data_IF_866285008764
#
_entry.id   IF_866285008764
#
_cell.length_a   1.000
_cell.length_b   1.000
_cell.length_c   1.000
_cell.angle_alpha   90.00
_cell.angle_beta   90.00
_cell.angle_gamma   90.00
#
_symmetry.space_group_name_H-M   'P 1'
#
loop_
_entity.id
_entity.type
_entity.pdbx_description
1 polymer ?
#
# COMPACT_ATOMS: atom_id res chain seq x y z
N UNK A 1 8.77 26.96 -9.52
CA UNK A 1 9.19 26.39 -8.83
C UNK A 1 8.21 26.00 -7.20
N UNK A 2 7.33 25.10 -6.99
CA UNK A 2 7.21 24.93 -5.44
C UNK A 2 8.11 24.14 -5.13
N UNK A 3 8.78 24.86 -3.89
CA UNK A 3 9.26 24.26 -3.16
C UNK A 3 8.19 22.75 -2.74
N UNK A 4 8.60 22.02 -2.77
CA UNK A 4 7.45 20.86 -2.87
C UNK A 4 7.02 20.34 -1.07
N UNK A 5 6.39 19.74 -0.89
CA UNK A 5 5.86 18.94 0.35
C UNK A 5 4.64 19.50 0.39
N UNK A 6 3.60 19.60 0.15
CA UNK A 6 2.26 20.06 0.20
C UNK A 6 1.91 21.47 0.06
N UNK A 7 0.83 22.09 -0.66
CA UNK A 7 0.34 22.89 -1.02
C UNK A 7 0.14 24.27 0.06
N UNK A 8 0.65 23.76 1.21
CA UNK A 8 1.04 24.84 2.14
C UNK A 8 1.27 24.40 3.10
N UNK A 9 2.54 24.93 4.54
CA UNK A 9 3.19 24.61 5.32
C UNK A 9 1.84 23.59 6.50
N UNK A 10 0.55 24.65 6.67
CA UNK A 10 -0.20 24.10 7.41
C UNK A 10 -1.20 22.68 6.94
N UNK A 11 -1.13 22.65 5.85
CA UNK A 11 -1.93 21.35 5.16
C UNK A 11 -1.27 20.98 3.99
N UNK A 12 -0.59 19.48 4.22
CA UNK A 12 0.40 18.82 3.76
C UNK A 12 -0.70 18.25 2.58
N UNK A 13 -1.84 18.13 2.55
CA UNK A 13 -2.80 17.53 1.40
C UNK A 13 -4.00 18.43 1.14
N UNK A 14 -3.59 19.89 1.04
CA UNK A 14 -4.51 21.26 0.28
C UNK A 14 -4.60 20.60 -1.13
N UNK A 15 -5.80 20.45 -1.33
CA UNK A 15 -5.89 19.83 -2.38
C UNK A 15 -6.27 21.45 -3.35
N UNK A 16 -6.20 22.45 -2.78
CA UNK A 16 -6.39 23.82 -3.94
C UNK A 16 -5.13 24.12 -4.07
N UNK A 17 -3.84 24.02 -3.34
CA UNK A 17 -2.51 24.49 -3.51
C UNK A 17 -1.28 23.32 -3.83
N UNK A 18 -0.46 23.85 -4.97
CA UNK A 18 0.52 23.29 -5.15
C UNK A 18 0.55 21.58 -5.15
N UNK A 19 1.68 21.21 -4.67
CA UNK A 19 2.03 19.06 -4.56
C UNK A 19 1.10 19.09 -3.19
N UNK A 20 0.70 17.52 -2.98
CA UNK A 20 -0.25 17.14 -1.70
C UNK A 20 1.32 16.00 -1.42
N UNK A 21 1.52 15.69 -0.24
CA UNK A 21 1.88 14.69 0.67
C UNK A 21 0.73 14.01 1.18
N UNK A 22 0.20 12.82 1.22
CA UNK A 22 -1.18 11.94 1.98
C UNK A 22 -0.61 10.82 1.98
N UNK A 23 -0.56 10.71 3.58
CA UNK A 23 -0.15 9.83 4.41
C UNK A 23 -1.23 9.00 5.19
N UNK A 24 -2.22 9.65 5.36
CA UNK A 24 -3.52 9.19 6.07
C UNK A 24 -4.16 7.76 6.15
N UNK A 25 -3.31 7.14 4.64
CA UNK A 25 -4.08 5.66 4.74
C UNK A 25 -2.95 5.33 5.30
N UNK A 26 -1.68 5.34 5.25
CA UNK A 26 -0.56 4.46 5.74
C UNK A 26 -0.54 5.00 7.59
N UNK A 27 0.24 6.37 7.75
CA UNK A 27 0.20 6.86 9.12
C UNK A 27 -0.52 7.05 9.85
N UNK A 28 -1.91 7.47 9.27
CA UNK A 28 -2.98 7.70 9.97
C UNK A 28 -3.88 6.56 9.60
N UNK A 29 -3.54 5.48 9.49
CA UNK A 29 -4.03 4.24 9.36
C UNK A 29 -5.60 4.42 9.06
N UNK A 30 -5.77 5.03 8.00
CA UNK A 30 -7.08 5.22 7.52
C UNK A 30 -7.24 3.84 6.48
N UNK A 31 -8.45 3.48 5.94
CA UNK A 31 -8.54 2.19 5.00
C UNK A 31 -8.12 2.96 3.55
N UNK A 32 -7.34 2.13 2.73
CA UNK A 32 -7.07 2.73 1.64
C UNK A 32 -8.16 3.38 0.38
N UNK A 33 -9.47 2.81 0.90
CA UNK A 33 -10.51 3.62 -0.03
C UNK A 33 -10.69 5.28 0.25
N UNK A 34 -10.15 5.77 1.47
CA UNK A 34 -9.94 7.15 1.56
C UNK A 34 -9.53 8.02 0.48
N UNK A 35 -8.51 7.51 -0.45
CA UNK A 35 -8.33 8.24 -1.30
C UNK A 35 -9.43 8.34 -2.11
N UNK A 36 -10.40 8.09 -2.22
CA UNK A 36 -11.68 8.41 -3.44
C UNK A 36 -12.57 9.89 -2.42
N UNK A 37 -11.49 10.30 -1.20
CA UNK A 37 -12.49 11.68 -0.84
C UNK A 37 -11.42 12.87 -1.17
N UNK A 38 -10.54 12.51 -2.26
CA UNK A 38 -9.58 13.74 -1.99
C UNK A 38 -9.26 13.83 -3.79
N UNK A 39 -9.23 14.84 -4.37
CA UNK A 39 -8.77 15.04 -5.58
C UNK A 39 -7.81 15.96 -5.84
N UNK A 40 -7.02 15.65 -5.25
CA UNK A 40 -5.38 16.39 -5.17
C UNK A 40 -5.13 17.06 -6.77
N UNK A 41 -4.27 17.90 -7.05
CA UNK A 41 -3.91 18.35 -8.34
C UNK A 41 -2.66 17.86 -8.67
N UNK A 42 -1.55 17.51 -7.82
CA UNK A 42 -0.70 16.74 -7.68
C UNK A 42 -0.34 15.70 -6.29
N UNK A 43 -0.13 14.71 -6.50
CA UNK A 43 -0.16 13.97 -5.31
C UNK A 43 1.80 13.90 -5.43
N UNK A 44 2.57 13.96 -5.06
CA UNK A 44 3.76 14.08 -4.99
C UNK A 44 4.33 13.19 -3.94
N UNK A 45 3.85 12.62 -3.01
CA UNK A 45 4.03 11.76 -2.18
C UNK A 45 2.89 10.66 -1.55
N UNK A 46 3.12 9.69 -1.58
CA UNK A 46 2.13 8.65 -0.84
C UNK A 46 2.64 7.40 -1.13
N UNK A 47 1.93 6.40 0.31
CA UNK A 47 2.83 5.42 0.33
C UNK A 47 2.11 4.07 0.82
N UNK A 48 2.85 2.92 1.08
CA UNK A 48 2.12 1.55 1.81
C UNK A 48 3.41 0.38 1.88
N UNK A 49 3.22 -0.03 3.10
CA UNK A 49 4.24 -0.52 3.11
C UNK A 49 3.78 -1.86 3.10
N UNK A 50 5.31 -2.99 2.99
CA UNK A 50 5.47 -4.64 2.50
C UNK A 50 6.74 -5.25 2.86
N UNK A 51 6.49 -6.44 3.74
CA UNK A 51 7.68 -7.15 4.19
C UNK A 51 8.25 -7.19 2.40
N UNK A 52 9.60 -7.69 2.43
CA UNK A 52 10.00 -8.52 1.32
C UNK A 52 10.26 -9.45 0.83
N UNK A 53 10.77 -10.08 -0.03
CA UNK A 53 10.50 -12.33 -0.35
C UNK A 53 11.07 -12.42 0.75
N UNK A 54 10.35 -13.76 1.00
CA UNK A 54 10.95 -14.57 1.83
C UNK A 54 12.65 -14.81 1.74
N UNK A 55 13.11 -15.00 0.44
CA UNK A 55 14.57 -15.40 -0.39
C UNK A 55 15.36 -13.85 0.63
N UNK A 56 14.61 -12.54 0.84
CA UNK A 56 15.54 -11.55 1.05
C UNK A 56 14.98 -11.60 3.09
N UNK A 57 14.00 -11.47 3.55
CA UNK A 57 14.60 -12.16 4.78
C UNK A 57 15.28 -12.95 5.65
N UNK A 58 15.41 -14.40 4.40
CA UNK A 58 16.52 -15.04 4.60
C UNK A 58 18.15 -14.70 4.65
N UNK A 59 18.42 -14.02 4.31
CA UNK A 59 19.57 -13.24 4.19
C UNK A 59 19.97 -12.12 5.72
N UNK A 60 18.90 -12.09 6.58
CA UNK A 60 18.99 -11.54 7.74
C UNK A 60 18.63 -12.64 8.88
N UNK A 61 17.90 -13.26 8.99
CA UNK A 61 17.28 -13.98 9.63
C UNK A 61 17.76 -15.34 9.97
N UNK A 62 18.01 -16.28 10.97
CA UNK A 62 18.05 -17.33 11.49
C UNK A 62 16.53 -18.13 11.46
N UNK A 63 16.48 -19.30 10.62
CA UNK A 63 15.25 -20.32 10.44
C UNK A 63 14.36 -19.81 11.70
N UNK A 64 14.71 -19.79 13.39
CA UNK A 64 14.12 -19.53 14.28
C UNK A 64 13.65 -18.55 14.37
N UNK A 65 14.03 -17.26 13.56
CA UNK A 65 13.85 -15.80 13.62
C UNK A 65 12.69 -15.07 12.76
N UNK A 66 12.35 -16.26 11.89
CA UNK A 66 11.43 -16.14 10.88
C UNK A 66 10.03 -15.91 11.12
N UNK A 67 9.77 -15.04 12.08
CA UNK A 67 8.23 -14.45 12.42
C UNK A 67 8.76 -13.40 13.13
N UNK A 68 7.21 -12.68 12.42
CA UNK A 68 7.31 -10.89 12.36
C UNK A 68 7.53 -10.33 13.95
N UNK A 69 7.26 -11.10 15.08
CA UNK A 69 7.26 -11.02 16.29
C UNK A 69 9.13 -10.94 16.81
N UNK A 70 9.95 -11.42 15.82
CA UNK A 70 11.41 -11.88 16.37
C UNK A 70 11.77 -10.59 16.48
N UNK A 71 12.98 -10.08 17.08
CA UNK A 71 13.55 -8.74 17.23
C UNK A 71 14.38 -8.43 16.04
N UNK A 72 14.62 -9.38 15.37
CA UNK A 72 15.68 -8.89 13.88
C UNK A 72 14.19 -8.38 13.01
N UNK A 73 13.32 -9.08 12.87
CA UNK A 73 12.34 -8.42 11.52
C UNK A 73 11.97 -6.92 12.05
N UNK A 74 11.67 -6.76 13.67
CA UNK A 74 11.44 -5.70 14.13
C UNK A 74 12.17 -4.46 13.62
N UNK A 75 13.71 -4.85 14.22
CA UNK A 75 14.81 -3.93 13.58
C UNK A 75 15.08 -3.73 12.24
N UNK A 76 14.77 -4.59 11.15
CA UNK A 76 14.41 -4.90 10.02
C UNK A 76 13.08 -4.57 9.10
N UNK A 77 12.59 -3.33 10.16
CA UNK A 77 11.67 -2.48 9.81
C UNK A 77 11.67 -1.06 9.78
N UNK A 78 11.55 -0.28 8.54
CA UNK A 78 12.11 1.29 7.99
C UNK A 78 11.03 2.17 8.71
N UNK A 79 9.93 1.82 9.55
CA UNK A 79 9.14 2.93 10.06
C UNK A 79 8.71 1.60 11.68
N UNK A 80 9.21 1.88 12.59
CA UNK A 80 8.88 1.65 14.25
C UNK A 80 7.11 1.42 14.51
N UNK A 81 7.01 -0.01 15.15
CA UNK A 81 5.57 -0.39 15.00
C UNK A 81 4.88 -0.60 13.60
N UNK A 82 5.04 -0.74 12.62
CA UNK A 82 4.78 -1.12 11.40
C UNK A 82 4.22 -2.50 11.18
N UNK A 83 5.37 -3.60 11.85
CA UNK A 83 4.84 -4.56 11.49
C UNK A 83 3.42 -4.84 11.89
N UNK A 84 2.94 -4.48 12.95
CA UNK A 84 1.70 -4.33 14.11
C UNK A 84 0.40 -3.96 13.02
N UNK A 85 1.07 -2.48 11.83
CA UNK A 85 0.75 -1.78 11.25
C UNK A 85 -0.08 -2.80 9.79
N UNK A 86 0.78 -3.11 9.72
CA UNK A 86 0.65 -4.11 8.08
C UNK A 86 -0.15 -5.28 8.72
N UNK A 87 -0.45 -5.83 9.48
CA UNK A 87 -1.43 -6.92 10.16
C UNK A 87 -2.60 -6.32 10.07
N UNK A 88 -2.22 -5.34 11.22
CA UNK A 88 -3.56 -4.45 10.78
C UNK A 88 -4.67 -4.25 9.93
N UNK A 89 -3.70 -3.80 8.59
CA UNK A 89 -4.69 -3.80 7.49
C UNK A 89 -4.70 -5.07 6.83
N UNK A 90 -3.61 -5.71 6.80
CA UNK A 90 -4.14 -7.38 6.30
C UNK A 90 -5.35 -8.12 7.26
N UNK A 91 -5.79 -8.01 8.68
CA UNK A 91 -6.93 -8.32 8.76
C UNK A 91 -7.97 -8.00 8.68
N UNK A 92 -8.21 -6.46 8.00
CA UNK A 92 -9.28 -5.59 7.26
C UNK A 92 -9.76 -6.06 5.86
N UNK A 93 -8.24 -6.82 5.22
CA UNK A 93 -8.50 -6.34 3.76
C UNK A 93 -8.87 -8.26 3.45
N UNK A 94 -7.93 -8.90 3.90
CA UNK A 94 -7.79 -10.57 3.40
C UNK A 94 -7.80 -11.46 5.08
N UNK A 95 -8.16 -12.85 4.57
CA UNK A 95 -7.83 -14.06 5.24
C UNK A 95 -6.48 -13.98 6.05
N UNK A 96 -6.41 -14.25 7.24
CA UNK A 96 -4.97 -14.83 7.96
C UNK A 96 -4.04 -15.88 6.68
N UNK A 97 -3.10 -15.76 7.06
CA UNK A 97 -1.98 -16.11 6.21
C UNK A 97 -1.78 -17.70 6.53
N UNK A 98 -2.11 -18.41 6.05
CA UNK A 98 -1.52 -19.37 6.76
C UNK A 98 -0.14 -19.96 7.46
N UNK A 99 1.30 -19.45 6.95
CA UNK A 99 2.31 -19.59 7.45
C UNK A 99 3.05 -17.95 7.28
N UNK A 100 4.51 -18.06 7.95
CA UNK A 100 5.15 -16.50 7.83
C UNK A 100 5.38 -16.31 5.89
N UNK A 101 5.87 -17.55 5.34
CA UNK A 101 6.03 -16.95 3.80
C UNK A 101 4.62 -16.57 2.79
N UNK A 102 3.60 -17.21 3.49
CA UNK A 102 2.35 -16.63 2.98
C UNK A 102 2.02 -14.88 3.37
N UNK A 103 2.39 -14.91 4.62
CA UNK A 103 2.28 -13.77 5.23
C UNK A 103 3.40 -12.42 4.98
N UNK A 104 4.57 -12.86 4.14
CA UNK A 104 4.70 -12.13 3.44
C UNK A 104 4.46 -11.87 2.07
N UNK A 105 4.29 -12.76 1.41
CA UNK A 105 3.58 -12.58 0.01
C UNK A 105 2.09 -11.79 0.09
N UNK A 106 1.10 -12.13 1.25
CA UNK A 106 -0.14 -11.18 1.21
C UNK A 106 0.08 -10.08 1.59
N UNK A 107 1.16 -9.39 2.11
CA UNK A 107 2.12 -8.21 2.85
C UNK A 107 1.84 -7.79 1.29
N UNK A 108 2.75 -8.28 0.28
CA UNK A 108 3.04 -7.45 -0.71
C UNK A 108 1.84 -6.97 -1.79
N UNK A 109 0.99 -8.03 -1.74
CA UNK A 109 -0.18 -8.25 -2.43
C UNK A 109 -1.20 -6.67 -1.83
N UNK A 110 -1.73 -6.70 -0.68
CA UNK A 110 -1.73 -5.78 0.08
C UNK A 110 -1.27 -4.34 -0.09
N UNK A 111 -0.18 -4.22 -0.32
CA UNK A 111 0.68 -2.98 -0.49
C UNK A 111 0.61 -2.99 -1.87
N UNK A 112 0.25 -3.37 -2.69
CA UNK A 112 -0.11 -3.18 -4.54
C UNK A 112 -1.54 -3.16 -4.43
N UNK A 113 -2.41 -3.86 -4.16
CA UNK A 113 -4.00 -3.21 -3.60
C UNK A 113 -3.98 -1.77 -3.35
N UNK A 114 -3.14 -1.68 -2.33
CA UNK A 114 -3.45 0.03 -1.64
C UNK A 114 -2.83 1.11 -2.48
N UNK A 115 -1.99 1.01 -3.44
CA UNK A 115 -1.48 1.66 -4.24
C UNK A 115 -2.46 1.79 -5.48
N UNK A 116 -2.30 0.58 -5.79
CA UNK A 116 -3.19 0.60 -7.19
C UNK A 116 -4.42 1.23 -7.13
N UNK A 117 -5.23 1.09 -6.04
CA UNK A 117 -6.72 2.21 -5.56
C UNK A 117 -6.25 3.09 -5.72
N UNK A 118 -5.55 4.14 -4.52
CA UNK A 118 -5.24 5.25 -5.28
C UNK A 118 -4.53 6.04 -6.57
N UNK A 119 -3.50 4.69 -7.32
CA UNK A 119 -3.08 5.72 -8.73
C UNK A 119 -4.19 5.50 -9.83
N UNK A 120 -5.07 4.40 -9.66
CA UNK A 120 -6.67 4.41 -10.31
C UNK A 120 -7.65 5.49 -10.22
N UNK A 121 -7.73 5.93 -8.63
CA UNK A 121 -8.76 7.04 -8.42
C UNK A 121 -8.00 8.18 -9.14
N UNK A 122 -6.77 8.39 -8.55
CA UNK A 122 -6.45 10.23 -9.20
C UNK A 122 -5.92 10.13 -10.56
N UNK A 123 -5.45 8.53 -11.69
CA UNK A 123 -5.78 8.72 -12.63
C UNK A 123 -7.23 8.91 -13.26
N UNK A 124 -7.94 8.30 -12.91
CA UNK A 124 -9.51 8.83 -13.33
C UNK A 124 -9.70 10.02 -13.49
N UNK A 125 -8.96 11.18 -12.78
CA UNK A 125 -9.06 12.20 -12.30
C UNK A 125 -8.33 13.52 -13.17
N UNK A 126 -7.79 12.65 -14.22
CA UNK A 126 -6.68 13.48 -14.74
C UNK A 126 -7.64 14.30 -15.58
N UNK A 127 -6.71 16.09 -15.92
CA UNK A 127 -7.31 17.19 -15.63
C UNK A 127 -7.09 18.13 -14.57
N UNK A 128 -7.93 17.39 -13.32
CA UNK A 128 -7.59 17.36 -12.35
C UNK A 128 -6.10 17.21 -11.43
N UNK A 129 -5.80 15.92 -11.48
CA UNK A 129 -4.94 15.18 -10.73
C UNK A 129 -4.03 15.11 -12.22
N UNK A 130 -2.64 15.98 -12.04
CA UNK A 130 -1.64 16.11 -12.76
C UNK A 130 -0.45 15.05 -12.29
N UNK A 131 -0.60 14.14 -11.98
CA UNK A 131 0.44 13.31 -11.71
C UNK A 131 0.53 12.55 -10.03
N UNK A 132 0.80 11.52 -9.77
CA UNK A 132 0.91 10.57 -8.47
C UNK A 132 2.55 9.65 -8.53
N UNK A 133 3.36 10.12 -7.23
CA UNK A 133 4.37 9.75 -6.84
C UNK A 133 4.22 9.05 -5.75
N UNK A 134 4.68 7.66 -5.91
CA UNK A 134 4.66 6.63 -4.89
C UNK A 134 6.40 6.53 -4.25
N UNK A 135 5.81 6.72 -3.33
CA UNK A 135 6.93 6.49 -1.93
C UNK A 135 6.96 5.47 -1.62
N UNK A 136 7.79 4.15 -2.20
CA UNK A 136 9.15 4.52 -2.60
C UNK A 136 9.84 3.97 -3.73
N UNK A 137 10.84 3.82 -4.62
CA UNK A 137 10.91 3.10 -5.46
C UNK A 137 11.77 1.96 -5.08
N UNK A 138 12.72 2.05 -3.86
CA UNK A 138 13.76 0.85 -3.69
C UNK A 138 14.44 1.10 -2.31
N UNK A 139 14.72 0.31 -1.60
CA UNK A 139 15.29 -0.08 -0.36
C UNK A 139 17.11 0.53 -1.16
N UNK A 140 17.79 0.34 0.30
CA UNK A 140 19.68 1.16 0.89
C UNK A 140 19.63 0.06 1.28
N UNK A 141 19.11 -1.12 2.34
CA UNK A 141 19.65 -1.98 2.80
C UNK A 141 18.03 -3.21 2.85
N UNK A 142 18.04 -4.58 3.58
CA UNK A 142 17.05 -5.51 3.47
C UNK A 142 16.65 -5.13 4.32
N UNK A 143 15.07 -4.66 4.08
CA UNK A 143 14.02 -3.97 5.22
C UNK A 143 12.50 -4.49 4.92
N UNK A 144 11.81 -4.32 5.70
CA UNK A 144 10.47 -4.01 5.45
C UNK A 144 9.88 -2.64 5.30
N UNK A 145 9.40 -2.23 4.18
CA UNK A 145 9.73 -0.76 3.22
C UNK A 145 8.18 -0.22 2.71
N UNK A 146 8.01 0.78 1.69
CA UNK A 146 7.12 1.09 1.30
C UNK A 146 7.83 0.93 0.19
N UNK A 147 9.20 0.41 -0.34
CA UNK A 147 9.92 -0.37 -1.72
C UNK A 147 8.63 -0.90 -2.21
N UNK A 148 9.04 -0.50 -3.71
CA UNK A 148 8.44 -1.75 -4.81
C UNK A 148 9.54 -2.18 -5.47
N UNK A 149 10.88 -2.24 -5.40
CA UNK A 149 12.26 -2.93 -5.34
C UNK A 149 12.39 -3.08 -4.25
N UNK A 150 13.21 -4.57 -3.84
CA UNK A 150 13.65 -4.61 -2.71
C UNK A 150 15.29 -4.10 -2.56
N UNK A 151 16.20 -4.46 -1.52
CA UNK A 151 17.53 -4.25 -1.83
C UNK A 151 18.67 -5.04 -3.05
N UNK A 152 17.79 -5.86 -2.81
CA UNK A 152 18.91 -7.26 -4.09
C UNK A 152 18.37 -6.72 -5.28
N UNK A 153 17.68 -6.02 -5.66
CA UNK A 153 16.53 -5.64 -6.85
C UNK A 153 15.38 -6.41 -7.50
N UNK A 154 15.02 -7.48 -6.12
CA UNK A 154 13.74 -8.25 -6.33
C UNK A 154 12.62 -7.99 -6.14
N UNK A 155 11.82 -7.17 -7.60
CA UNK A 155 10.36 -6.76 -7.43
C UNK A 155 9.66 -7.32 -6.40
N UNK A 156 9.09 -6.60 -5.74
CA UNK A 156 7.72 -6.81 -4.90
C UNK A 156 6.15 -6.89 -6.03
N UNK A 157 5.33 -7.36 -5.27
CA UNK A 157 3.82 -7.62 -6.02
C UNK A 157 3.51 -6.10 -6.60
N UNK A 158 3.94 -5.05 -5.68
CA UNK A 158 3.73 -3.39 -5.97
C UNK A 158 4.40 -2.81 -7.55
N UNK A 159 5.79 -3.35 -7.99
CA UNK A 159 6.65 -3.25 -8.68
C UNK A 159 5.96 -3.65 -10.25
N UNK A 160 5.31 -4.71 -10.16
CA UNK A 160 4.43 -5.43 -11.49
C UNK A 160 3.06 -4.65 -11.72
N UNK A 161 2.32 -4.56 -10.62
CA UNK A 161 1.47 -3.63 -10.37
C UNK A 161 1.69 -2.29 -11.05
N UNK A 162 2.98 -1.56 -10.31
CA UNK A 162 3.08 -0.29 -10.97
C UNK A 162 3.06 -0.31 -12.16
N UNK A 163 3.52 -1.43 -13.13
CA UNK A 163 3.59 -1.85 -14.87
C UNK A 163 2.48 -1.20 -15.22
N UNK A 164 1.51 -1.80 -14.81
CA UNK A 164 0.10 -1.91 -14.92
C UNK A 164 -0.29 -0.25 -14.79
N UNK A 165 -1.14 -0.32 -13.61
CA UNK A 165 -1.29 1.12 -13.15
C UNK A 165 -1.05 2.30 -13.87
N UNK A 166 0.42 2.54 -13.95
CA UNK A 166 1.35 3.91 -15.00
C UNK A 166 0.85 3.58 -16.50
N UNK A 167 0.44 2.19 -17.20
CA UNK A 167 0.54 1.82 -18.56
C UNK A 167 -0.18 2.96 -19.38
N UNK A 168 0.50 3.62 -20.43
CA UNK A 168 -0.23 4.53 -21.21
C UNK A 168 -1.73 4.63 -21.35
N UNK A 169 -2.44 3.46 -21.57
CA UNK A 169 -3.81 3.30 -21.38
C UNK A 169 -4.29 2.27 -20.43
N UNK A 170 -5.09 2.50 -19.85
CA UNK A 170 -5.97 1.70 -18.36
C UNK A 170 -7.11 1.86 -18.29
N UNK A 171 -7.66 0.45 -18.13
CA UNK A 171 -8.59 0.07 -17.65
C UNK A 171 -9.34 0.03 -15.99
N UNK A 172 -10.17 1.18 -15.52
CA UNK A 172 -10.47 0.88 -14.31
C UNK A 172 -11.73 0.87 -13.60
N UNK A 173 -12.74 0.73 -13.15
CA UNK A 173 -13.80 0.94 -12.56
C UNK A 173 -13.84 2.24 -11.24
N UNK A 174 -14.68 2.42 -11.69
CA UNK A 174 -15.13 3.60 -10.49
C UNK A 174 -16.27 3.47 -9.59
N UNK A 175 -16.03 3.42 -8.33
CA UNK A 175 -16.84 2.91 -7.30
C UNK A 175 -17.33 4.06 -5.96
N UNK A 176 -18.58 3.49 -6.40
CA UNK A 176 -19.74 5.02 -5.60
C UNK A 176 -20.49 4.58 -4.77
N UNK A 177 -20.24 3.70 -4.58
CA UNK A 177 -21.11 2.79 -3.33
C UNK A 177 -20.19 3.81 -2.14
N UNK A 178 -20.65 3.33 -0.99
CA UNK A 178 -20.59 4.30 0.64
C UNK A 178 -19.11 3.52 0.22
N UNK A 179 -17.75 4.47 1.31
CA UNK A 179 -16.70 3.98 1.77
C UNK A 179 -16.73 3.12 2.68
N UNK A 180 -16.63 1.59 2.36
CA UNK A 180 -16.07 0.54 3.28
C UNK A 180 -14.94 0.64 3.86
N UNK A 181 -14.82 0.26 5.31
CA UNK A 181 -13.48 -0.60 6.02
C UNK A 181 -12.79 -1.55 5.18
N UNK A 182 -13.77 -2.49 4.53
CA UNK A 182 -13.70 -3.72 3.87
C UNK A 182 -13.46 -3.43 2.43
N UNK A 183 -12.69 -2.90 1.73
CA UNK A 183 -13.03 -2.61 0.03
C UNK A 183 -13.02 -3.93 -0.22
N UNK A 184 -12.49 -4.71 -0.13
CA UNK A 184 -12.85 -6.51 -0.72
C UNK A 184 -13.59 -7.70 0.48
N UNK A 185 -14.75 -6.98 0.57
CA UNK A 185 -15.67 -7.68 1.03
C UNK A 185 -15.39 -9.06 0.13
N UNK A 186 -15.19 -10.55 0.99
CA UNK A 186 -15.12 -11.81 0.22
C UNK A 186 -16.95 -11.71 0.45
N UNK A 187 -17.96 -11.54 -0.54
CA UNK A 187 -19.17 -11.68 -0.27
C UNK A 187 -19.36 -12.85 0.95
N UNK A 188 -20.01 -13.25 1.96
CA UNK A 188 -20.63 -13.52 2.70
C UNK A 188 -20.46 -14.86 1.69
N UNK A 189 -20.48 -16.12 2.17
CA UNK A 189 -20.50 -16.96 1.61
C UNK A 189 -22.35 -17.02 1.69
N UNK A 190 -23.27 -17.24 0.77
CA UNK A 190 -24.50 -17.49 0.87
C UNK A 190 -24.50 -18.70 1.43
N UNK A 191 -25.77 -18.96 2.80
CA UNK A 191 -25.82 -20.34 3.27
C UNK A 191 -26.42 -21.25 1.95
N UNK A 192 -25.94 -22.21 2.11
CA UNK A 192 -26.54 -23.46 0.74
C UNK A 192 -27.62 -23.29 1.40
N UNK A 193 -28.37 -23.31 0.28
CA UNK A 193 -30.19 -23.60 1.08
C UNK A 193 -30.59 -25.11 1.41
N UNK A 194 -30.77 -25.12 2.69
CA UNK A 194 -31.01 -26.64 2.47
C UNK A 194 -32.18 -27.01 1.77
N UNK A 195 -32.33 -27.19 0.62
CA UNK A 195 -33.31 -28.25 -0.42
C UNK A 195 -33.85 -29.05 0.67
N UNK A 196 -35.39 -28.66 0.87
CA UNK A 196 -36.32 -29.33 1.32
C UNK A 196 -36.57 -30.15 0.32
#
# INVERSE_FOLDING_TARGET
SSPSSGGSYDNPWDEARGDAHYWDVWHGEKPFTDYRKYHFRYLSEFGFQSFPSLKTVESFTLPEERNIFSRVMEMHQRNTAANGKILKYLSATYLYPKDFAHLLYASQLLQADAIRYGVEHFRRYRGRCMGAVVWQLNDIWPVASWASIDYYGRWKALHYAERKMFAPVMISCEETGELSERPYCIAEPKPIGKSG
#
